data_IF_865944975074
#
_entry.id   IF_865944975074
#
_cell.length_a   1.000
_cell.length_b   1.000
_cell.length_c   1.000
_cell.angle_alpha   90.00
_cell.angle_beta   90.00
_cell.angle_gamma   90.00
#
_symmetry.space_group_name_H-M   'P 1'
#
loop_
_entity.id
_entity.type
_entity.pdbx_description
1 polymer ?
#
# COMPACT_ATOMS: atom_id res chain seq x y z
N UNK A 1 61.21 -67.36 33.79
CA UNK A 1 60.59 -68.47 33.43
C UNK A 1 60.41 -67.83 32.06
N UNK A 2 60.74 -68.75 30.60
CA UNK A 2 60.07 -69.06 29.23
C UNK A 2 59.99 -67.43 28.45
N UNK A 3 60.04 -67.24 27.53
CA UNK A 3 59.69 -66.88 26.52
C UNK A 3 58.69 -67.64 25.28
N UNK A 4 57.75 -67.27 24.60
CA UNK A 4 58.15 -66.38 23.63
C UNK A 4 56.89 -65.69 23.27
N UNK A 5 56.85 -65.15 22.19
CA UNK A 5 57.10 -65.06 20.35
C UNK A 5 56.43 -63.89 19.72
N UNK A 6 56.93 -63.60 17.91
CA UNK A 6 57.16 -62.54 17.25
C UNK A 6 56.21 -63.01 16.78
N UNK A 7 55.59 -61.34 16.11
CA UNK A 7 54.85 -61.60 14.62
C UNK A 7 54.92 -60.30 14.21
N UNK A 8 55.19 -60.52 12.91
CA UNK A 8 55.60 -59.79 11.58
C UNK A 8 54.44 -59.36 10.48
N UNK A 9 54.48 -58.32 11.08
CA UNK A 9 53.57 -57.60 9.98
C UNK A 9 54.34 -57.00 9.28
N UNK A 10 54.18 -57.10 8.00
CA UNK A 10 54.83 -56.84 6.59
C UNK A 10 53.53 -55.48 6.03
N UNK A 11 53.79 -54.45 6.11
CA UNK A 11 52.74 -53.13 5.58
C UNK A 11 53.38 -53.14 4.44
N UNK A 12 52.14 -53.49 3.42
CA UNK A 12 52.76 -52.83 1.65
C UNK A 12 52.86 -51.69 1.78
N UNK A 13 53.41 -50.75 0.92
CA UNK A 13 53.53 -49.18 1.28
C UNK A 13 53.14 -49.46 -0.20
N UNK A 14 51.32 -49.00 -0.59
CA UNK A 14 51.02 -48.84 -1.73
C UNK A 14 51.37 -47.22 -2.45
N UNK A 15 51.42 -47.24 -3.07
CA UNK A 15 51.89 -46.20 -4.16
C UNK A 15 51.25 -45.33 -4.34
N UNK A 16 51.74 -43.90 -3.29
CA UNK A 16 50.76 -42.66 -3.47
C UNK A 16 49.99 -41.66 -5.42
N UNK A 17 50.28 -42.58 -6.36
CA UNK A 17 50.24 -42.14 -7.61
C UNK A 17 49.30 -42.21 -7.89
N UNK A 18 48.40 -42.90 -7.58
CA UNK A 18 47.10 -43.08 -8.33
C UNK A 18 46.01 -42.31 -7.69
N UNK A 19 46.24 -41.43 -6.50
CA UNK A 19 45.11 -40.54 -6.10
C UNK A 19 45.39 -38.98 -6.52
N UNK A 20 46.69 -39.01 -6.84
CA UNK A 20 46.96 -37.89 -7.17
C UNK A 20 46.31 -37.18 -8.79
N UNK A 21 46.21 -38.39 -9.67
CA UNK A 21 45.79 -38.32 -10.89
C UNK A 21 44.12 -38.03 -11.18
N UNK A 22 43.77 -38.94 -10.08
CA UNK A 22 41.91 -38.81 -10.04
C UNK A 22 41.83 -37.38 -9.11
N UNK A 23 42.80 -36.64 -8.61
CA UNK A 23 42.24 -35.41 -8.26
C UNK A 23 42.81 -34.12 -9.44
N UNK A 24 43.18 -34.70 -9.94
CA UNK A 24 43.67 -33.56 -11.18
C UNK A 24 42.40 -33.66 -12.48
N UNK A 25 42.57 -34.97 -12.38
CA UNK A 25 41.12 -35.13 -13.43
C UNK A 25 39.64 -34.17 -13.44
N UNK A 26 39.52 -34.85 -11.41
CA UNK A 26 38.45 -34.05 -11.44
C UNK A 26 38.26 -32.62 -11.51
N UNK A 27 39.30 -31.84 -11.04
CA UNK A 27 39.53 -30.35 -11.22
C UNK A 27 39.23 -29.93 -12.76
N UNK A 28 40.36 -30.25 -13.51
CA UNK A 28 39.97 -30.36 -14.49
C UNK A 28 38.28 -30.54 -15.17
N UNK A 29 37.82 -31.59 -15.25
CA UNK A 29 36.17 -31.50 -15.16
C UNK A 29 35.76 -30.50 -14.19
N UNK A 30 36.03 -29.96 -13.27
CA UNK A 30 35.07 -29.28 -12.59
C UNK A 30 35.81 -27.65 -13.64
N UNK A 31 36.75 -27.47 -13.73
CA UNK A 31 37.01 -26.54 -14.42
C UNK A 31 36.49 -26.05 -15.61
N UNK A 32 35.94 -27.24 -16.70
CA UNK A 32 35.52 -27.49 -17.65
C UNK A 32 33.98 -27.56 -17.47
N UNK A 33 33.84 -27.65 -16.84
CA UNK A 33 32.06 -27.36 -16.49
C UNK A 33 31.82 -26.21 -16.16
N UNK A 34 32.55 -25.39 -15.19
CA UNK A 34 32.53 -23.95 -14.71
C UNK A 34 32.42 -23.37 -16.53
N UNK A 35 33.26 -23.34 -17.41
CA UNK A 35 33.21 -23.12 -17.95
C UNK A 35 32.23 -22.96 -19.39
N UNK A 36 31.86 -24.46 -19.45
CA UNK A 36 31.10 -24.35 -19.70
C UNK A 36 29.54 -23.92 -19.69
N UNK A 37 29.31 -23.81 -18.17
CA UNK A 37 28.09 -23.28 -17.44
C UNK A 37 28.01 -21.60 -18.12
N UNK A 38 29.49 -21.15 -17.76
CA UNK A 38 29.55 -19.70 -18.44
C UNK A 38 29.95 -19.18 -19.47
N UNK A 39 29.65 -20.35 -20.63
CA UNK A 39 29.45 -20.40 -22.77
C UNK A 39 27.74 -20.37 -22.02
N UNK A 40 27.19 -21.33 -21.24
CA UNK A 40 26.17 -21.76 -21.89
C UNK A 40 24.98 -20.30 -21.78
N UNK A 41 25.25 -19.75 -20.26
CA UNK A 41 25.02 -18.54 -19.59
C UNK A 41 24.98 -17.20 -20.93
N UNK A 42 26.17 -17.34 -21.29
CA UNK A 42 26.70 -16.22 -22.57
C UNK A 42 25.82 -16.09 -23.60
N UNK A 43 25.48 -17.65 -24.18
CA UNK A 43 24.64 -17.91 -25.14
C UNK A 43 23.22 -17.94 -24.61
N UNK A 44 22.23 -17.84 -23.72
CA UNK A 44 21.21 -17.24 -23.38
C UNK A 44 21.24 -16.00 -22.83
N UNK A 45 21.65 -15.27 -23.06
CA UNK A 45 21.57 -13.77 -23.21
C UNK A 45 20.76 -13.12 -24.43
N UNK A 46 20.12 -14.05 -25.06
CA UNK A 46 18.86 -13.41 -25.59
C UNK A 46 17.71 -12.66 -24.20
N UNK A 47 18.22 -11.06 -24.44
CA UNK A 47 17.11 -10.39 -24.23
C UNK A 47 16.16 -10.75 -22.59
N UNK A 48 17.08 -10.65 -21.76
CA UNK A 48 16.67 -10.10 -20.38
C UNK A 48 16.83 -8.96 -20.05
N UNK A 49 15.90 -8.08 -20.64
CA UNK A 49 15.79 -6.58 -19.99
C UNK A 49 16.46 -6.52 -18.98
N UNK A 50 17.30 -5.62 -19.05
CA UNK A 50 17.54 -4.88 -17.41
C UNK A 50 16.39 -4.47 -16.88
N UNK A 51 16.74 -4.87 -15.85
CA UNK A 51 15.50 -4.70 -14.52
C UNK A 51 16.27 -3.23 -13.58
N UNK A 52 15.48 -2.29 -14.61
CA UNK A 52 15.77 -0.96 -14.25
C UNK A 52 15.20 -0.64 -12.42
N UNK A 53 15.94 0.20 -11.80
CA UNK A 53 15.12 0.67 -10.22
C UNK A 53 13.73 0.98 -10.50
N UNK A 54 13.46 1.67 -11.31
CA UNK A 54 12.25 2.62 -11.48
C UNK A 54 11.04 1.08 -11.69
N UNK A 55 11.16 0.02 -11.95
CA UNK A 55 10.22 -0.88 -12.49
C UNK A 55 10.03 -1.29 -11.04
N UNK A 56 10.60 -1.02 -9.95
CA UNK A 56 9.72 -1.35 -8.30
C UNK A 56 8.69 -0.41 -7.95
N UNK A 57 8.64 0.91 -8.65
CA UNK A 57 7.46 1.71 -8.00
C UNK A 57 5.83 1.34 -9.41
N UNK A 58 5.25 0.90 -8.98
CA UNK A 58 3.81 0.98 -9.25
C UNK A 58 2.77 1.94 -9.18
N UNK A 59 3.33 2.53 -7.79
CA UNK A 59 3.00 3.55 -7.17
C UNK A 59 3.47 4.77 -7.93
N UNK A 60 4.92 4.93 -8.72
CA UNK A 60 5.04 5.97 -9.75
C UNK A 60 3.87 6.39 -10.51
N UNK A 61 4.08 5.42 -10.97
CA UNK A 61 2.96 5.56 -12.94
C UNK A 61 1.56 5.45 -12.59
N UNK A 62 0.84 5.02 -11.09
CA UNK A 62 -0.30 5.71 -10.77
C UNK A 62 -0.53 7.11 -10.43
N UNK A 63 0.74 7.43 -9.82
CA UNK A 63 1.00 8.73 -9.41
C UNK A 63 0.84 9.91 -10.65
N UNK A 64 1.45 9.53 -12.00
CA UNK A 64 1.28 9.67 -13.27
C UNK A 64 0.61 10.14 -13.81
N UNK A 65 -0.23 8.94 -13.34
CA UNK A 65 -2.03 8.61 -14.43
C UNK A 65 -2.46 9.80 -13.74
N UNK A 66 -2.74 9.53 -12.97
CA UNK A 66 -3.48 10.75 -11.87
C UNK A 66 -2.81 12.26 -11.89
N UNK A 67 -1.73 12.45 -12.26
CA UNK A 67 -1.44 13.56 -13.04
C UNK A 67 -0.44 13.88 -11.45
N UNK A 68 -0.67 13.53 -10.68
CA UNK A 68 0.25 13.76 -9.39
C UNK A 68 1.65 13.65 -9.23
N UNK A 69 2.18 13.50 -10.85
CA UNK A 69 4.08 13.93 -11.11
C UNK A 69 4.56 15.10 -10.31
N UNK A 70 4.90 14.75 -9.38
CA UNK A 70 5.72 15.52 -7.81
C UNK A 70 5.96 15.09 -6.73
N UNK A 71 5.59 14.10 -6.68
CA UNK A 71 6.80 13.46 -5.18
C UNK A 71 8.67 13.31 -6.46
N UNK A 72 9.14 13.85 -5.84
CA UNK A 72 10.50 14.38 -6.20
C UNK A 72 11.43 13.47 -6.62
N UNK A 73 10.76 13.31 -7.82
CA UNK A 73 11.24 12.47 -9.24
C UNK A 73 11.31 13.25 -10.08
N UNK A 74 11.38 14.54 -10.33
CA UNK A 74 11.75 16.36 -11.47
C UNK A 74 10.95 16.33 -12.44
N UNK A 75 10.03 17.50 -11.82
CA UNK A 75 9.50 18.20 -12.38
C UNK A 75 10.41 18.93 -13.79
N UNK A 76 10.38 17.49 -14.74
CA UNK A 76 11.43 18.51 -16.48
C UNK A 76 10.70 19.55 -16.68
N UNK A 77 11.09 20.63 -16.75
CA UNK A 77 11.00 21.96 -17.21
C UNK A 77 9.77 21.98 -18.71
N UNK A 78 10.24 20.63 -19.14
CA UNK A 78 9.70 20.40 -20.10
C UNK A 78 8.00 18.81 -20.34
N UNK A 79 7.49 19.52 -19.18
CA UNK A 79 6.60 18.42 -18.46
C UNK A 79 5.44 19.38 -19.09
N UNK A 80 4.33 18.42 -20.23
CA UNK A 80 3.34 18.87 -21.11
C UNK A 80 2.50 19.59 -20.15
N UNK A 81 1.27 21.03 -20.83
CA UNK A 81 0.50 21.59 -19.97
C UNK A 81 -0.67 20.50 -19.21
N UNK A 82 -0.57 19.31 -20.34
CA UNK A 82 -2.12 18.76 -19.82
C UNK A 82 -1.83 17.62 -18.44
N UNK A 83 -0.33 17.36 -17.71
CA UNK A 83 -0.20 17.15 -16.44
C UNK A 83 -0.41 17.97 -15.20
N UNK A 84 -0.28 19.26 -15.12
CA UNK A 84 -0.16 20.27 -14.90
C UNK A 84 -1.40 20.77 -14.48
N UNK A 85 -2.07 20.60 -16.12
CA UNK A 85 -3.71 20.92 -15.54
C UNK A 85 -4.73 19.97 -14.90
N UNK A 86 -4.18 18.28 -15.18
CA UNK A 86 -5.24 17.31 -14.35
C UNK A 86 -4.72 17.53 -13.01
N UNK A 87 -3.20 17.96 -12.31
CA UNK A 87 -3.28 18.11 -10.83
C UNK A 87 -4.23 19.44 -10.66
N UNK A 88 -4.06 20.48 -10.50
CA UNK A 88 -5.17 21.34 -10.46
C UNK A 88 -6.08 21.32 -10.60
N UNK A 89 -6.83 19.85 -11.36
CA UNK A 89 -8.54 19.78 -11.21
C UNK A 89 -8.52 18.64 -10.08
N UNK A 90 -7.90 18.12 -9.88
CA UNK A 90 -7.31 17.19 -9.12
C UNK A 90 -7.59 17.59 -7.39
N UNK A 91 -6.77 18.60 -7.27
CA UNK A 91 -5.93 19.48 -6.18
C UNK A 91 -7.70 20.30 -5.90
N UNK A 92 -8.06 20.94 -6.77
CA UNK A 92 -9.25 21.85 -6.73
C UNK A 92 -10.87 21.10 -6.60
N UNK A 93 -10.30 20.04 -7.00
CA UNK A 93 -11.90 18.61 -6.56
C UNK A 93 -11.52 18.25 -5.42
N UNK A 94 -10.16 17.96 -4.51
CA UNK A 94 -10.17 17.91 -3.41
C UNK A 94 -10.94 18.71 -2.16
N UNK A 95 -10.45 20.19 -2.29
CA UNK A 95 -10.45 21.26 -1.86
C UNK A 95 -12.02 21.33 -2.08
N UNK A 96 -12.83 21.24 -2.73
CA UNK A 96 -13.87 21.64 -2.97
C UNK A 96 -14.58 20.54 -1.82
N UNK A 97 -14.44 18.94 -2.49
CA UNK A 97 -15.40 18.28 -1.50
C UNK A 97 -15.00 18.34 0.12
N UNK A 98 -13.69 19.09 0.36
CA UNK A 98 -13.20 18.98 1.69
C UNK A 98 -13.66 20.30 2.55
N UNK A 99 -14.15 21.11 1.54
CA UNK A 99 -15.13 22.19 2.15
C UNK A 99 -16.87 21.98 2.27
N UNK A 100 -17.35 21.14 1.32
CA UNK A 100 -18.40 20.64 0.78
C UNK A 100 -18.58 19.92 2.46
N UNK A 101 -18.00 18.37 2.54
CA UNK A 101 -17.79 17.92 3.74
C UNK A 101 -17.75 18.49 4.82
N UNK A 102 -16.80 19.22 5.14
CA UNK A 102 -16.66 20.09 6.46
C UNK A 102 -18.14 20.82 6.31
N UNK A 103 -18.72 21.53 5.81
CA UNK A 103 -20.06 22.11 5.92
C UNK A 103 -21.38 21.29 6.35
N UNK A 104 -20.92 19.99 5.58
CA UNK A 104 -22.26 18.89 5.58
C UNK A 104 -22.13 18.44 7.59
N UNK A 105 -20.72 18.03 7.49
CA UNK A 105 -20.26 17.56 9.39
C UNK A 105 -20.83 19.11 10.33
N UNK A 106 -20.60 20.13 9.81
CA UNK A 106 -21.01 21.33 10.89
C UNK A 106 -22.62 21.50 10.99
N UNK A 107 -23.24 21.24 10.19
CA UNK A 107 -24.73 21.22 9.52
C UNK A 107 -24.69 19.65 10.37
N UNK A 108 -24.67 18.70 9.90
CA UNK A 108 -25.20 17.57 10.94
C UNK A 108 -24.72 17.63 12.42
N UNK A 109 -23.76 18.36 13.02
CA UNK A 109 -23.68 18.65 14.59
C UNK A 109 -24.68 19.59 15.20
N UNK A 110 -24.96 20.21 13.84
CA UNK A 110 -25.94 21.38 14.47
C UNK A 110 -27.61 20.83 14.39
N UNK A 111 -27.88 19.88 13.18
CA UNK A 111 -29.08 19.63 12.85
C UNK A 111 -29.73 18.14 13.70
N UNK A 112 -28.59 17.34 13.84
CA UNK A 112 -29.05 15.85 13.69
C UNK A 112 -29.44 16.02 15.38
N UNK A 113 -30.39 15.47 15.57
CA UNK A 113 -30.98 14.75 16.85
C UNK A 113 -30.43 13.74 16.88
N UNK A 114 -30.78 12.69 15.50
CA UNK A 114 -30.40 11.49 15.16
C UNK A 114 -29.10 10.89 15.39
N UNK A 115 -28.37 10.25 16.11
CA UNK A 115 -27.56 9.39 16.69
C UNK A 115 -26.29 9.20 15.04
N UNK A 116 -27.80 8.07 14.18
CA UNK A 116 -27.62 7.24 12.97
C UNK A 116 -26.50 8.39 12.18
N UNK A 117 -27.15 9.76 11.52
CA UNK A 117 -26.18 10.85 11.04
C UNK A 117 -24.77 11.37 11.46
N UNK A 118 -25.19 11.67 13.02
CA UNK A 118 -23.85 12.16 13.82
C UNK A 118 -22.89 10.92 13.11
N UNK A 119 -22.90 9.69 13.19
CA UNK A 119 -22.03 8.38 13.11
C UNK A 119 -21.39 8.61 11.60
N UNK A 120 -22.57 8.44 10.53
CA UNK A 120 -22.19 8.91 9.30
C UNK A 120 -21.16 10.00 8.92
N UNK A 121 -21.46 11.26 9.65
CA UNK A 121 -20.58 12.24 9.25
C UNK A 121 -19.27 12.17 9.86
N UNK A 122 -19.49 11.88 11.17
CA UNK A 122 -18.14 11.43 11.56
C UNK A 122 -17.00 10.76 11.21
N UNK A 123 -17.48 9.20 10.63
CA UNK A 123 -17.15 8.65 9.62
C UNK A 123 -16.20 9.31 7.94
N UNK A 124 -16.90 10.12 7.82
CA UNK A 124 -16.56 10.92 6.51
C UNK A 124 -16.26 12.23 6.59
N UNK A 125 -16.05 12.47 8.22
CA UNK A 125 -14.61 13.57 8.44
C UNK A 125 -13.81 12.91 8.19
N UNK A 126 -13.36 11.41 9.14
CA UNK A 126 -12.26 11.07 9.57
C UNK A 126 -11.86 10.91 8.28
N UNK A 127 -12.51 10.18 6.92
CA UNK A 127 -11.73 9.88 5.88
C UNK A 127 -11.46 10.56 4.97
N UNK A 128 -12.11 12.04 5.47
CA UNK A 128 -11.31 13.04 4.59
C UNK A 128 -10.24 13.86 5.23
N UNK A 129 -9.88 13.77 6.43
CA UNK A 129 -9.00 13.69 7.47
C UNK A 129 -7.37 13.04 7.09
N UNK A 130 -7.68 11.77 7.02
CA UNK A 130 -6.54 10.83 6.25
C UNK A 130 -6.16 11.56 5.46
N UNK A 131 -7.26 11.81 4.51
CA UNK A 131 -6.96 12.17 2.71
C UNK A 131 -6.14 13.59 2.81
N UNK A 132 -6.40 14.80 3.58
CA UNK A 132 -5.92 15.67 3.58
C UNK A 132 -4.20 15.61 4.49
N UNK A 133 -4.29 14.79 5.26
CA UNK A 133 -3.17 14.89 5.77
C UNK A 133 -2.01 13.81 5.26
N UNK A 134 -2.49 12.98 4.43
CA UNK A 134 -1.58 12.29 3.26
C UNK A 134 -1.46 13.04 2.03
N UNK A 135 -1.84 13.95 1.43
CA UNK A 135 -1.82 15.00 0.53
C UNK A 135 -0.92 16.05 1.37
N UNK A 136 -0.80 16.15 1.87
CA UNK A 136 -0.15 17.69 2.59
C UNK A 136 1.39 16.99 3.30
N UNK A 137 1.10 15.74 3.92
CA UNK A 137 2.70 15.55 4.51
C UNK A 137 2.96 14.88 3.64
N UNK A 138 3.02 14.09 2.42
CA UNK A 138 3.78 14.00 1.07
C UNK A 138 4.05 15.36 0.38
N UNK A 139 3.03 15.35 -0.23
CA UNK A 139 3.73 16.94 -1.38
C UNK A 139 4.21 17.79 -0.66
N UNK A 140 3.77 18.10 0.85
CA UNK A 140 4.55 19.53 1.16
C UNK A 140 5.54 19.09 2.29
N UNK A 141 5.30 18.30 3.42
CA UNK A 141 6.43 18.28 4.53
C UNK A 141 7.55 17.16 3.80
N UNK A 142 7.34 16.24 3.59
CA UNK A 142 8.33 14.50 3.32
C UNK A 142 8.66 14.66 1.87
N UNK A 143 8.08 15.80 1.12
CA UNK A 143 8.58 15.79 -0.48
C UNK A 143 10.06 15.39 -0.76
N UNK A 144 11.02 16.12 0.00
CA UNK A 144 12.56 16.08 -0.05
C UNK A 144 13.07 14.61 0.97
N UNK A 145 12.67 14.01 1.64
CA UNK A 145 13.05 12.83 2.29
C UNK A 145 12.54 11.87 2.00
N UNK A 146 11.21 11.56 0.90
CA UNK A 146 11.00 10.54 0.35
C UNK A 146 12.01 10.57 -1.06
N UNK A 147 12.23 11.27 -1.50
CA UNK A 147 12.98 11.66 -2.98
C UNK A 147 14.65 11.23 -2.44
N UNK A 148 15.18 11.37 -1.06
CA UNK A 148 16.53 11.26 -0.74
C UNK A 148 16.11 9.51 0.03
N UNK A 149 15.07 9.13 -0.01
CA UNK A 149 15.25 8.00 0.88
C UNK A 149 15.65 6.97 -1.10
N UNK A 150 14.37 7.39 -1.93
CA UNK A 150 14.75 6.89 -3.10
C UNK A 150 16.16 6.83 -3.86
N UNK A 151 16.78 7.85 -3.87
CA UNK A 151 18.01 8.29 -4.52
C UNK A 151 18.72 7.43 -3.45
N UNK A 152 18.90 7.20 -2.07
CA UNK A 152 19.20 6.42 -0.92
C UNK A 152 19.58 4.84 -1.71
N UNK A 153 18.24 4.11 -2.15
CA UNK A 153 18.24 3.13 -1.89
C UNK A 153 18.45 2.88 -3.84
N UNK A 154 18.34 3.75 -4.82
CA UNK A 154 18.73 3.48 -5.76
C UNK A 154 20.42 3.56 -6.25
N UNK A 155 21.25 4.30 -5.33
CA UNK A 155 22.54 4.14 -4.95
C UNK A 155 23.26 2.93 -4.93
N UNK A 156 22.53 2.20 -4.07
CA UNK A 156 22.48 0.46 -3.54
C UNK A 156 22.11 -0.20 -4.63
N UNK A 157 21.08 0.05 -5.36
CA UNK A 157 21.07 -0.83 -6.03
C UNK A 157 21.58 -1.65 -6.99
N UNK A 158 21.72 -3.04 -7.63
CA UNK A 158 22.95 -3.12 -8.31
C UNK A 158 22.67 -3.49 -10.38
N UNK A 159 24.06 -2.66 -10.43
CA UNK A 159 23.17 -2.25 -12.22
C UNK A 159 23.67 -3.32 -12.91
N UNK A 160 24.62 -4.20 -12.56
CA UNK A 160 25.46 -5.00 -13.70
C UNK A 160 24.62 -6.68 -13.17
N UNK A 161 24.14 -6.85 -14.74
CA UNK A 161 23.16 -8.42 -14.21
C UNK A 161 23.47 -9.26 -13.87
N UNK A 162 25.49 -9.52 -13.44
CA UNK A 162 25.55 -10.57 -12.97
C UNK A 162 25.34 -10.36 -11.51
N UNK A 163 25.18 -9.14 -11.00
CA UNK A 163 24.93 -9.31 -9.24
C UNK A 163 23.31 -9.07 -9.34
N UNK A 164 22.54 -8.74 -10.12
CA UNK A 164 21.07 -9.11 -9.76
C UNK A 164 20.73 -10.37 -10.18
N UNK A 165 21.33 -11.28 -11.39
CA UNK A 165 21.19 -12.41 -11.14
C UNK A 165 21.66 -13.45 -9.56
N UNK A 166 22.49 -13.27 -9.24
CA UNK A 166 23.40 -13.68 -7.88
C UNK A 166 22.38 -13.27 -6.86
N UNK A 167 22.24 -11.98 -6.93
CA UNK A 167 21.07 -11.80 -5.56
C UNK A 167 19.87 -11.98 -5.61
N UNK A 168 19.20 -12.40 -6.68
CA UNK A 168 18.16 -12.54 -7.38
C UNK A 168 17.26 -11.59 -6.84
N UNK A 169 17.50 -10.64 -7.38
CA UNK A 169 16.73 -9.42 -7.46
C UNK A 169 15.44 -9.57 -8.94
N UNK A 170 15.46 -10.00 -9.53
CA UNK A 170 14.44 -10.68 -10.42
C UNK A 170 12.69 -11.53 -9.86
N UNK A 171 13.34 -12.39 -8.59
CA UNK A 171 12.43 -12.46 -7.72
C UNK A 171 11.56 -11.81 -6.73
N UNK A 172 12.57 -10.90 -6.00
CA UNK A 172 11.94 -9.85 -5.28
C UNK A 172 11.46 -9.30 -5.87
N UNK A 173 11.48 -8.27 -7.51
CA UNK A 173 11.01 -7.57 -7.81
C UNK A 173 9.55 -8.29 -8.85
N UNK A 174 9.39 -9.91 -9.39
CA UNK A 174 8.06 -10.23 -9.50
C UNK A 174 7.24 -10.75 -8.36
N UNK A 175 7.58 -10.90 -7.33
CA UNK A 175 7.02 -10.84 -5.31
C UNK A 175 6.17 -9.63 -5.32
N UNK A 176 7.18 -8.36 -5.51
CA UNK A 176 6.85 -7.12 -5.02
C UNK A 176 5.64 -6.59 -6.23
N UNK A 177 5.90 -6.79 -7.76
CA UNK A 177 5.08 -6.54 -8.73
C UNK A 177 3.83 -7.06 -8.77
N UNK A 178 3.97 -8.49 -8.10
CA UNK A 178 2.87 -9.58 -8.22
C UNK A 178 1.46 -8.68 -6.73
N UNK A 179 1.88 -8.27 -5.77
CA UNK A 179 1.43 -7.63 -4.69
C UNK A 179 1.10 -6.71 -4.74
N UNK A 180 1.72 -5.58 -6.05
CA UNK A 180 1.44 -4.37 -6.30
C UNK A 180 -0.12 -4.47 -7.00
N UNK A 181 0.30 -5.20 -8.13
CA UNK A 181 -0.79 -5.41 -8.94
C UNK A 181 -2.24 -6.21 -8.10
N UNK A 182 -1.89 -7.23 -7.39
CA UNK A 182 -3.10 -7.25 -6.76
C UNK A 182 -3.97 -6.24 -5.71
N UNK A 183 -2.95 -5.58 -5.29
CA UNK A 183 -3.66 -4.44 -4.72
C UNK A 183 -4.53 -3.43 -5.48
N UNK A 184 -3.40 -2.73 -6.60
CA UNK A 184 -4.20 -2.53 -7.38
C UNK A 184 -5.45 -3.01 -8.04
N UNK A 185 -5.53 -4.17 -8.54
CA UNK A 185 -6.70 -4.82 -8.35
C UNK A 185 -7.55 -4.71 -7.51
N UNK A 186 -7.46 -4.86 -6.55
CA UNK A 186 -8.62 -4.90 -5.51
C UNK A 186 -8.95 -3.49 -5.15
N UNK A 187 -8.05 -2.39 -5.35
CA UNK A 187 -8.37 -1.09 -5.51
C UNK A 187 -9.31 -0.46 -6.32
N UNK A 188 -9.38 -1.17 -8.02
CA UNK A 188 -9.81 -0.80 -9.25
C UNK A 188 -11.47 -1.43 -9.01
N UNK A 189 -11.65 -2.44 -8.10
CA UNK A 189 -12.92 -3.15 -8.07
C UNK A 189 -13.58 -2.41 -6.56
N UNK A 190 -12.86 -2.36 -5.62
CA UNK A 190 -13.49 -1.79 -4.62
C UNK A 190 -14.08 -0.50 -5.39
N UNK A 191 -13.16 0.56 -5.81
CA UNK A 191 -13.53 1.61 -6.32
C UNK A 191 -15.06 1.39 -7.38
N UNK A 192 -14.75 0.89 -8.11
CA UNK A 192 -15.90 0.19 -9.23
C UNK A 192 -17.12 0.07 -8.10
N UNK A 193 -17.38 -0.99 -7.68
CA UNK A 193 -18.10 -1.48 -6.45
C UNK A 193 -18.50 -0.49 -6.21
N UNK A 194 -18.03 0.50 -5.18
CA UNK A 194 -18.59 1.52 -4.44
C UNK A 194 -19.56 2.80 -5.18
N UNK A 195 -18.68 2.84 -6.56
CA UNK A 195 -19.23 3.84 -7.48
C UNK A 195 -20.62 3.41 -8.19
N UNK A 196 -20.40 1.51 -8.31
CA UNK A 196 -21.82 1.70 -8.98
C UNK A 196 -23.04 1.05 -8.57
N UNK A 197 -22.58 1.04 -6.52
CA UNK A 197 -23.97 0.73 -6.09
C UNK A 197 -25.33 1.79 -6.04
N UNK A 198 -25.03 3.25 -6.32
CA UNK A 198 -26.06 4.22 -6.45
C UNK A 198 -26.72 3.58 -7.87
N UNK A 199 -26.51 3.22 -8.70
CA UNK A 199 -26.31 2.81 -10.42
C UNK A 199 -27.32 1.55 -10.18
N UNK A 200 -26.77 0.65 -9.18
CA UNK A 200 -27.86 -0.86 -8.98
C UNK A 200 -28.67 -0.41 -8.23
N UNK A 201 -29.15 0.80 -7.47
CA UNK A 201 -30.05 1.08 -6.44
C UNK A 201 -30.69 1.25 -7.69
N UNK A 202 -30.50 2.65 -8.10
CA UNK A 202 -31.27 3.05 -9.62
C UNK A 202 -32.19 1.81 -10.06
N UNK A 203 -31.08 0.92 -11.03
CA UNK A 203 -31.98 -0.25 -11.64
C UNK A 203 -32.83 -1.00 -10.84
N UNK A 204 -32.86 -1.27 -9.82
CA UNK A 204 -33.61 -2.26 -8.81
C UNK A 204 -34.76 -1.77 -8.61
N UNK A 205 -34.99 0.02 -8.14
CA UNK A 205 -35.98 0.80 -8.30
C UNK A 205 -36.91 0.86 -9.33
N UNK A 206 -35.96 0.87 -11.06
CA UNK A 206 -36.94 0.76 -11.82
C UNK A 206 -37.58 -0.82 -12.01
N UNK A 207 -36.65 -1.37 -11.48
CA UNK A 207 -37.45 -3.19 -12.02
C UNK A 207 -38.57 -3.13 -11.16
N UNK A 208 -38.82 -2.43 -9.70
CA UNK A 208 -39.52 -2.60 -8.53
C UNK A 208 -40.87 -1.99 -8.56
N UNK A 209 -40.57 -0.79 -10.04
CA UNK A 209 -41.94 -0.11 -10.28
C UNK A 209 -42.32 0.55 -8.48
N UNK A 210 -41.19 0.97 -7.47
CA UNK A 210 -41.39 1.85 -6.58
C UNK A 210 -41.23 3.37 -6.80
N UNK A 211 -41.70 4.44 -6.47
CA UNK A 211 -40.94 5.87 -6.23
C UNK A 211 -39.88 5.84 -6.40
N UNK A 212 -38.46 6.63 -6.87
CA UNK A 212 -37.83 6.72 -6.34
C UNK A 212 -36.87 8.20 -6.19
N UNK A 213 -36.42 7.75 -4.72
CA UNK A 213 -35.68 8.85 -4.28
C UNK A 213 -34.67 9.64 -4.97
N UNK A 214 -34.21 10.38 -5.31
CA UNK A 214 -32.69 10.87 -5.80
C UNK A 214 -31.78 11.06 -4.80
N UNK A 215 -31.00 9.63 -4.13
CA UNK A 215 -30.47 9.88 -3.01
C UNK A 215 -29.14 9.80 -3.33
N UNK A 216 -28.43 10.68 -3.61
CA UNK A 216 -26.62 10.80 -3.44
C UNK A 216 -26.18 10.04 -3.05
N UNK A 217 -24.71 9.36 -3.76
CA UNK A 217 -23.81 8.83 -2.59
C UNK A 217 -23.49 9.43 -1.25
N UNK A 218 -23.32 10.58 -1.23
CA UNK A 218 -22.76 11.29 0.06
C UNK A 218 -24.10 12.57 -0.22
N UNK A 219 -24.83 12.23 1.49
CA UNK A 219 -25.63 13.54 1.44
C UNK A 219 -24.69 14.90 1.80
N UNK A 220 -24.35 15.56 1.02
CA UNK A 220 -23.33 16.71 1.25
C UNK A 220 -25.05 17.72 1.45
N UNK A 221 -24.69 18.88 2.05
CA UNK A 221 -25.34 20.01 2.57
C UNK A 221 -25.22 20.60 1.25
N UNK A 222 -26.08 21.15 0.18
CA UNK A 222 -26.14 22.03 -0.80
C UNK A 222 -27.01 22.99 -0.74
N UNK A 223 -26.80 23.92 -1.10
CA UNK A 223 -27.92 25.24 -1.38
C UNK A 223 -28.56 25.60 -1.64
N UNK A 224 -29.27 24.26 -3.14
CA UNK A 224 -29.84 24.25 -3.88
C UNK A 224 -30.60 22.65 -3.57
N UNK A 225 -31.83 22.00 -4.29
CA UNK A 225 -32.52 21.43 -4.00
C UNK A 225 -32.37 19.58 -4.98
N UNK A 226 -32.07 18.98 -4.55
CA UNK A 226 -31.00 17.59 -4.95
C UNK A 226 -32.21 17.03 -5.66
N UNK A 227 -33.60 16.89 -5.83
CA UNK A 227 -34.08 16.41 -5.97
C UNK A 227 -34.42 16.34 -7.52
N UNK A 228 -33.88 17.80 -8.30
CA UNK A 228 -33.85 17.81 -9.57
C UNK A 228 -32.26 16.75 -10.21
N UNK A 229 -33.23 16.10 -11.45
CA UNK A 229 -31.78 15.27 -12.36
C UNK A 229 -30.81 15.97 -12.58
N UNK A 230 -30.45 17.27 -12.96
CA UNK A 230 -29.30 18.03 -12.99
C UNK A 230 -28.39 18.21 -11.80
N UNK A 231 -29.06 18.88 -10.98
CA UNK A 231 -28.17 18.95 -9.55
C UNK A 231 -27.60 17.52 -9.26
N UNK A 232 -28.56 16.57 -9.42
CA UNK A 232 -28.20 15.34 -8.84
C UNK A 232 -26.94 14.79 -9.46
N UNK A 233 -27.22 14.88 -11.15
CA UNK A 233 -25.68 14.21 -11.82
C UNK A 233 -24.51 15.40 -11.54
N UNK A 234 -24.67 16.28 -11.53
CA UNK A 234 -23.50 17.36 -11.10
C UNK A 234 -22.93 16.71 -10.21
N UNK A 235 -23.74 16.55 -8.43
CA UNK A 235 -23.11 16.00 -7.52
C UNK A 235 -22.59 15.18 -7.32
N UNK A 236 -23.18 13.93 -8.18
CA UNK A 236 -22.50 12.66 -8.05
C UNK A 236 -21.51 12.68 -9.02
N UNK A 237 -21.15 13.35 -10.21
CA UNK A 237 -19.83 13.73 -11.23
C UNK A 237 -19.10 13.88 -10.02
N UNK A 238 -19.05 15.08 -9.15
CA UNK A 238 -18.07 15.71 -8.88
C UNK A 238 -17.56 14.93 -7.03
N UNK A 239 -18.64 14.24 -6.97
CA UNK A 239 -18.13 13.09 -5.85
C UNK A 239 -17.33 12.23 -6.27
N UNK A 240 -17.52 11.53 -7.63
CA UNK A 240 -16.82 10.33 -8.81
C UNK A 240 -15.67 10.71 -8.99
N UNK A 241 -15.45 12.25 -9.19
CA UNK A 241 -13.85 13.06 -9.23
C UNK A 241 -12.96 13.33 -8.35
N UNK A 242 -13.77 13.59 -7.08
CA UNK A 242 -13.03 13.79 -5.93
C UNK A 242 -13.48 12.89 -4.99
N UNK A 243 -14.16 11.45 -5.26
CA UNK A 243 -13.10 10.30 -4.73
C UNK A 243 -12.12 9.62 -5.28
N UNK A 244 -12.06 9.44 -6.66
CA UNK A 244 -11.40 8.99 -7.38
C UNK A 244 -10.09 9.37 -7.05
N UNK A 245 -9.74 10.54 -7.07
CA UNK A 245 -8.32 11.73 -6.95
C UNK A 245 -7.73 11.12 -5.52
N UNK A 246 -8.98 11.19 -4.57
CA UNK A 246 -8.34 11.48 -2.84
C UNK A 246 -8.36 9.83 -2.78
N UNK A 247 -8.79 8.77 -2.90
CA UNK A 247 -8.55 7.11 -2.25
C UNK A 247 -7.24 6.85 -3.78
N UNK A 248 -7.27 7.57 -4.54
CA UNK A 248 -5.62 6.77 -5.55
C UNK A 248 -4.97 7.41 -4.57
N UNK A 249 -4.87 8.57 -4.17
CA UNK A 249 -3.66 8.91 -3.31
C UNK A 249 -3.30 8.47 -2.44
N UNK A 250 -4.52 7.95 -1.48
CA UNK A 250 -4.21 7.44 0.20
C UNK A 250 -3.49 5.77 -0.38
N UNK A 251 -3.91 5.17 -1.66
CA UNK A 251 -3.65 3.67 -2.00
C UNK A 251 -1.95 3.81 -2.56
N UNK A 252 -1.75 5.24 -3.61
CA UNK A 252 -0.40 4.88 -3.52
C UNK A 252 0.45 5.73 -2.61
N UNK A 253 0.14 6.14 -1.81
CA UNK A 253 0.99 6.52 -0.50
C UNK A 253 1.17 4.84 0.07
N UNK A 254 0.57 4.43 0.23
CA UNK A 254 0.34 3.12 1.12
C UNK A 254 1.49 2.09 0.19
N UNK A 255 0.65 2.25 -0.75
CA UNK A 255 1.42 1.51 -1.99
C UNK A 255 3.38 1.91 -2.10
N UNK A 256 3.63 2.94 -2.26
CA UNK A 256 4.95 3.84 -2.01
C UNK A 256 5.42 3.19 -0.85
N UNK A 257 5.03 3.40 0.57
CA UNK A 257 5.73 3.16 1.57
C UNK A 257 5.65 1.31 1.62
N UNK A 258 5.06 0.71 1.13
CA UNK A 258 5.03 -1.25 1.12
C UNK A 258 6.25 -1.36 0.07
N UNK A 259 6.24 -0.50 -0.77
CA UNK A 259 7.72 -0.58 -1.66
C UNK A 259 8.52 0.04 -1.32
N UNK A 260 8.65 1.62 -0.60
CA UNK A 260 10.09 1.55 -0.25
C UNK A 260 10.51 0.27 0.64
N UNK A 261 9.40 -0.38 1.44
CA UNK A 261 9.77 -0.91 2.78
C UNK A 261 10.39 -2.16 2.01
N UNK A 262 9.59 -2.99 1.05
CA UNK A 262 10.13 -4.26 0.09
C UNK A 262 11.64 -3.73 -0.04
N UNK A 263 11.91 -2.67 -0.73
CA UNK A 263 13.56 -2.82 -1.28
C UNK A 263 14.41 -2.34 -0.38
N UNK A 264 14.08 -1.52 1.13
CA UNK A 264 15.29 -1.92 2.43
C UNK A 264 14.85 -3.43 2.88
N UNK A 265 14.03 -4.05 2.71
CA UNK A 265 14.10 -5.53 2.69
C UNK A 265 14.85 -6.22 2.04
N UNK A 266 14.73 -5.61 0.66
CA UNK A 266 15.85 -6.49 -0.86
C UNK A 266 17.47 -5.86 -0.46
N UNK A 267 17.51 -4.95 -0.52
CA UNK A 267 19.06 -4.40 -0.16
C UNK A 267 19.88 -4.64 1.34
N UNK A 268 18.71 -5.21 2.72
CA UNK A 268 19.04 -6.18 3.70
C UNK A 268 19.72 -7.25 3.25
N UNK A 269 18.68 -8.25 2.70
CA UNK A 269 19.24 -9.35 2.02
C UNK A 269 20.08 -9.62 0.88
N UNK A 270 20.40 -8.93 0.44
CA UNK A 270 21.69 -8.48 -0.35
C UNK A 270 23.16 -8.22 0.11
N UNK A 271 22.92 -7.19 1.26
CA UNK A 271 23.67 -7.37 2.02
C UNK A 271 24.44 -8.53 3.46
N UNK A 272 23.17 -9.27 2.85
CA UNK A 272 23.17 -10.52 4.58
C UNK A 272 23.78 -11.71 3.49
N UNK A 273 23.74 -11.86 2.11
CA UNK A 273 24.24 -12.94 1.09
C UNK A 273 25.78 -12.11 0.83
N UNK A 274 25.96 -11.05 0.44
CA UNK A 274 27.61 -10.40 0.88
C UNK A 274 28.15 -10.75 1.94
N UNK A 275 27.60 -10.66 3.00
CA UNK A 275 28.04 -10.67 4.13
C UNK A 275 28.51 -12.47 4.49
N UNK A 276 27.85 -13.20 3.76
CA UNK A 276 27.69 -14.98 3.86
C UNK A 276 29.17 -14.95 2.63
N UNK A 277 29.23 -13.91 1.44
CA UNK A 277 30.21 -14.99 0.70
C UNK A 277 31.78 -14.41 1.39
N UNK A 278 32.09 -13.22 2.62
CA UNK A 278 33.11 -12.64 3.15
C UNK A 278 34.04 -14.38 3.81
N UNK A 279 35.25 -14.64 3.35
CA UNK A 279 36.06 -15.67 3.63
C UNK A 279 37.24 -14.79 4.45
N UNK A 280 37.20 -15.57 5.63
CA UNK A 280 38.11 -14.68 6.51
C UNK A 280 40.00 -15.23 6.48
N UNK A 281 39.10 -16.40 6.13
CA UNK A 281 40.95 -17.45 6.10
C UNK A 281 41.77 -17.36 4.52
N UNK A 282 41.02 -16.83 3.47
CA UNK A 282 41.54 -16.54 2.44
C UNK A 282 42.64 -15.24 1.97
N UNK A 283 41.84 -13.94 2.70
CA UNK A 283 42.45 -12.72 2.80
C UNK A 283 42.20 -11.57 3.91
N UNK A 284 42.75 -12.03 4.97
CA UNK A 284 42.39 -11.32 6.50
C UNK A 284 41.82 -9.91 5.61
N UNK A 285 43.22 -9.00 5.22
CA UNK A 285 43.17 -7.51 5.10
C UNK A 285 41.75 -7.17 4.01
N UNK A 286 41.59 -7.92 2.82
CA UNK A 286 40.52 -7.97 2.07
C UNK A 286 39.22 -8.21 2.54
N UNK A 287 38.96 -9.11 3.52
CA UNK A 287 38.00 -9.75 3.95
C UNK A 287 37.62 -8.67 5.25
N UNK A 288 38.61 -7.08 5.87
CA UNK A 288 38.31 -6.73 6.94
C UNK A 288 38.12 -5.61 5.87
N UNK A 289 38.45 -5.23 4.87
CA UNK A 289 38.07 -3.77 3.83
C UNK A 289 36.16 -4.28 3.06
N UNK A 290 36.28 -5.80 2.75
CA UNK A 290 34.79 -5.60 2.55
C UNK A 290 33.82 -5.47 3.94
N UNK A 291 33.99 -5.91 4.93
CA UNK A 291 33.13 -6.55 6.30
C UNK A 291 33.11 -4.66 6.47
N UNK A 292 34.05 -3.50 6.40
CA UNK A 292 34.01 -2.68 6.38
C UNK A 292 32.99 -1.86 5.56
N UNK A 293 33.06 -2.17 4.40
CA UNK A 293 32.04 -1.71 3.27
C UNK A 293 30.64 -2.09 4.26
N UNK A 294 30.52 -3.08 4.71
CA UNK A 294 28.72 -3.74 4.52
C UNK A 294 28.51 -3.12 5.80
N UNK A 295 29.45 -2.65 6.86
CA UNK A 295 29.00 -1.83 8.05
C UNK A 295 28.83 -0.57 7.74
N UNK A 296 29.01 -0.28 6.57
CA UNK A 296 29.19 1.37 6.07
C UNK A 296 27.33 1.58 5.54
N UNK A 297 27.55 0.36 4.92
CA UNK A 297 25.79 0.44 3.90
C UNK A 297 24.87 -0.07 4.85
N UNK A 298 24.88 -1.06 5.94
CA UNK A 298 23.93 -1.03 6.83
C UNK A 298 23.82 0.51 7.84
N UNK A 299 24.22 1.01 8.36
CA UNK A 299 24.56 2.32 8.71
C UNK A 299 23.58 3.33 8.02
N UNK A 300 23.77 3.30 6.59
CA UNK A 300 23.06 3.88 5.90
C UNK A 300 21.67 3.67 5.85
N UNK A 301 21.70 1.84 5.32
CA UNK A 301 20.31 1.49 5.02
C UNK A 301 19.00 1.79 6.61
N UNK A 302 19.71 1.83 7.89
CA UNK A 302 19.44 2.22 9.47
C UNK A 302 18.96 3.36 9.17
N UNK A 303 19.79 4.12 8.83
CA UNK A 303 19.10 5.71 8.49
C UNK A 303 18.08 6.06 7.58
N UNK A 304 18.10 5.07 5.89
CA UNK A 304 16.80 4.81 5.23
C UNK A 304 15.59 5.01 6.32
N UNK A 305 15.80 3.45 7.20
CA UNK A 305 14.81 2.86 7.93
C UNK A 305 13.96 4.30 8.63
N UNK A 306 14.97 5.04 9.29
CA UNK A 306 14.44 6.50 10.54
C UNK A 306 13.80 7.01 9.63
N UNK A 307 14.38 7.72 8.49
CA UNK A 307 13.75 8.01 7.35
C UNK A 307 12.41 7.79 7.48
N UNK A 308 12.23 6.82 7.49
CA UNK A 308 10.73 5.93 6.52
C UNK A 308 10.16 6.17 7.74
N UNK A 309 10.23 5.76 9.23
CA UNK A 309 9.53 5.85 9.87
C UNK A 309 9.30 7.36 10.22
N UNK A 310 10.07 8.43 10.07
CA UNK A 310 9.99 10.12 10.29
C UNK A 310 8.56 10.17 9.14
N UNK A 311 9.15 9.93 8.33
CA UNK A 311 7.98 10.35 7.29
C UNK A 311 6.11 9.48 7.58
N UNK A 312 6.77 7.95 7.66
CA UNK A 312 5.48 7.34 7.65
C UNK A 312 4.48 7.12 8.51
N UNK A 313 5.49 7.61 9.86
CA UNK A 313 4.54 6.86 11.18
C UNK A 313 3.06 8.04 11.23
N UNK A 314 2.98 8.95 11.02
CA UNK A 314 1.85 10.03 11.55
C UNK A 314 1.10 9.53 10.57
N UNK A 315 1.25 9.18 9.27
CA UNK A 315 0.84 9.07 7.93
C UNK A 315 -0.41 7.54 8.60
N UNK A 316 0.71 6.57 8.67
CA UNK A 316 0.04 5.06 9.19
C UNK A 316 -0.76 5.22 10.05
N UNK A 317 -0.51 6.18 11.33
CA UNK A 317 -1.51 6.12 12.53
C UNK A 317 -2.55 7.14 12.07
N UNK A 318 -2.70 7.94 11.28
CA UNK A 318 -3.44 8.19 10.72
C UNK A 318 -4.95 7.33 10.07
N UNK A 319 -4.03 6.75 9.32
CA UNK A 319 -5.12 5.86 8.74
C UNK A 319 -5.54 4.01 9.47
N UNK A 320 -4.89 3.94 10.45
CA UNK A 320 -5.07 3.07 11.17
C UNK A 320 -6.67 3.80 11.84
N UNK A 321 -6.04 4.97 12.75
CA UNK A 321 -7.17 5.41 13.45
C UNK A 321 -8.54 5.34 12.38
N UNK A 322 -8.31 6.01 11.53
CA UNK A 322 -9.56 6.52 10.26
C UNK A 322 -10.27 4.76 10.16
N UNK A 323 -9.22 3.81 9.67
CA UNK A 323 -9.74 2.46 9.69
C UNK A 323 -10.69 2.12 11.08
N UNK A 324 -10.07 2.32 11.85
CA UNK A 324 -10.72 1.68 13.16
C UNK A 324 -11.78 2.61 13.62
N UNK A 325 -12.07 4.00 13.23
CA UNK A 325 -13.56 4.82 13.38
C UNK A 325 -14.58 4.85 12.42
N UNK A 326 -13.77 3.84 11.12
CA UNK A 326 -14.17 3.44 9.95
C UNK A 326 -15.08 2.34 10.24
N UNK A 327 -14.79 0.94 10.87
CA UNK A 327 -14.85 -0.22 11.35
C UNK A 327 -16.42 -0.12 12.88
N UNK A 328 -15.51 0.58 13.71
CA UNK A 328 -16.49 0.50 14.48
C UNK A 328 -18.15 1.71 14.15
N UNK A 329 -17.94 2.66 13.13
CA UNK A 329 -19.10 3.10 12.92
C UNK A 329 -19.97 2.24 11.94
N UNK A 330 -19.44 1.47 11.02
CA UNK A 330 -19.65 0.21 10.36
C UNK A 330 -20.67 -0.22 11.38
N UNK A 331 -19.81 -1.22 12.40
CA UNK A 331 -20.40 -2.21 13.03
C UNK A 331 -21.70 -1.26 13.98
N UNK A 332 -21.63 -0.29 14.50
CA UNK A 332 -22.77 0.28 14.86
C UNK A 332 -24.02 0.55 13.68
N UNK A 333 -23.74 0.88 12.39
CA UNK A 333 -24.77 1.24 11.95
C UNK A 333 -25.39 -0.69 11.16
N UNK A 334 -24.96 -1.34 11.46
CA UNK A 334 -25.08 -2.76 10.87
C UNK A 334 -25.75 -3.58 12.02
N UNK A 335 -25.29 -2.68 13.83
CA UNK A 335 -25.95 -3.43 14.52
C UNK A 335 -27.95 -2.36 14.84
N UNK A 336 -27.55 -1.48 14.32
CA UNK A 336 -28.77 -0.37 14.28
C UNK A 336 -29.75 -1.16 13.83
N UNK A 337 -29.14 -1.50 12.26
CA UNK A 337 -29.97 -1.99 10.98
C UNK A 337 -30.83 -2.92 11.33
N UNK A 338 -29.83 -3.81 11.45
CA UNK A 338 -30.70 -5.52 12.30
C UNK A 338 -32.03 -5.32 13.90
N UNK A 339 -31.17 -4.57 14.69
CA UNK A 339 -32.40 -4.02 15.65
C UNK A 339 -34.05 -3.57 14.87
N UNK A 340 -33.91 -2.35 14.03
CA UNK A 340 -34.53 -2.17 13.55
C UNK A 340 -35.52 -3.02 12.15
N UNK A 341 -34.75 -3.53 11.61
CA UNK A 341 -35.26 -5.02 10.61
C UNK A 341 -36.21 -5.84 11.22
N UNK A 342 -35.96 -6.15 12.38
CA UNK A 342 -36.83 -7.09 13.37
C UNK A 342 -37.99 -6.26 13.70
N UNK A 343 -38.26 -5.21 14.03
CA UNK A 343 -39.14 -4.35 14.48
C UNK A 343 -40.45 -4.47 13.95
N UNK A 344 -39.91 -4.32 11.99
CA UNK A 344 -41.03 -4.23 11.27
C UNK A 344 -41.94 -5.76 11.30
N UNK A 345 -41.27 -6.62 11.90
CA UNK A 345 -42.10 -8.03 11.60
C UNK A 345 -42.81 -8.72 12.60
N UNK A 346 -42.69 -7.79 13.99
CA UNK A 346 -43.41 -7.98 15.28
C UNK A 346 -44.36 -7.00 15.65
N UNK A 347 -45.25 -6.80 15.81
CA UNK A 347 -45.21 -5.54 16.90
C UNK A 347 -45.09 -6.07 18.18
N UNK A 348 -44.43 -5.06 18.41
CA UNK A 348 -43.34 -5.23 19.39
C UNK A 348 -43.88 -4.04 20.28
N UNK A 349 -44.52 -4.56 21.67
CA UNK A 349 -44.94 -3.87 22.83
C UNK A 349 -44.02 -2.50 23.52
N UNK A 350 -45.13 -1.95 24.03
CA UNK A 350 -44.26 -0.50 24.04
C UNK A 350 -43.02 -0.65 25.53
N UNK A 351 -42.55 -1.39 26.46
CA UNK A 351 -41.40 -1.67 27.29
C UNK A 351 -39.91 -1.58 26.92
N UNK A 352 -39.69 -1.61 25.20
CA UNK A 352 -38.12 -1.63 25.03
C UNK A 352 -37.80 -0.22 24.69
N UNK A 353 -38.20 0.88 24.64
CA UNK A 353 -37.92 1.72 25.04
C UNK A 353 -36.97 2.75 25.86
N UNK A 354 -37.27 2.41 26.88
CA UNK A 354 -36.99 2.95 28.18
C UNK A 354 -35.21 2.48 28.75
N UNK A 355 -34.71 1.26 27.57
CA UNK A 355 -33.18 1.35 28.07
C UNK A 355 -32.20 2.54 26.66
N UNK A 356 -33.28 2.99 25.93
CA UNK A 356 -32.54 3.69 25.08
C UNK A 356 -32.50 5.12 25.64
N UNK A 357 -34.18 5.50 26.10
CA UNK A 357 -34.28 6.97 26.67
C UNK A 357 -33.64 6.96 28.28
N UNK A 358 -32.99 6.24 28.59
CA UNK A 358 -31.69 6.18 30.13
C UNK A 358 -30.56 6.63 29.58
N UNK A 359 -30.29 5.98 28.05
CA UNK A 359 -28.49 6.87 27.67
C UNK A 359 -28.90 8.45 27.07
N UNK A 360 -29.64 8.40 26.06
CA UNK A 360 -29.96 9.44 25.43
C UNK A 360 -31.25 10.81 25.60
N UNK A 361 -30.51 11.23 27.07
CA UNK A 361 -31.64 12.26 27.51
C UNK A 361 -31.42 13.53 26.37
N UNK A 362 -32.39 13.70 25.44
CA UNK A 362 -32.92 15.16 25.15
C UNK A 362 -34.56 15.14 24.39
N UNK A 363 -35.38 14.39 25.05
CA UNK A 363 -36.79 15.10 24.92
C UNK A 363 -36.95 16.13 24.44
N UNK A 364 -37.14 16.47 23.05
CA UNK A 364 -37.76 17.63 22.55
C UNK A 364 -38.35 17.25 21.01
N UNK A 365 -37.87 16.59 20.36
CA UNK A 365 -37.59 16.62 19.24
C UNK A 365 -38.28 15.55 18.28
N UNK A 366 -38.78 14.46 18.63
CA UNK A 366 -39.54 13.04 17.96
C UNK A 366 -41.31 13.60 18.46
N UNK A 367 -41.99 14.77 18.93
CA UNK A 367 -43.20 14.59 18.89
C UNK A 367 -43.86 14.99 17.73
N UNK A 368 -42.90 16.00 16.76
CA UNK A 368 -43.62 16.63 15.79
C UNK A 368 -44.29 16.04 14.61
N UNK A 369 -43.88 15.32 14.52
CA UNK A 369 -44.30 14.22 12.97
C UNK A 369 -45.55 13.46 13.04
N UNK A 370 -46.30 12.36 13.92
CA UNK A 370 -47.15 12.43 14.31
C UNK A 370 -48.08 12.48 14.21
N UNK A 371 -48.28 13.82 13.99
CA UNK A 371 -50.10 14.38 14.42
C UNK A 371 -50.23 15.51 12.64
N UNK A 372 -49.73 14.31 11.68
CA UNK A 372 -50.70 14.92 10.45
C UNK A 372 -51.13 13.98 8.93
N UNK A 373 -51.51 13.08 9.97
CA UNK A 373 -52.36 12.13 8.95
C UNK A 373 -53.35 11.56 10.69
N UNK A 374 -54.69 12.21 10.39
CA UNK A 374 -55.82 12.15 10.89
C UNK A 374 -56.74 13.61 10.41
#
# INVERSE_FOLDING_TARGET
MRHPCAQKNSVLIDHPVKSELKLKSSMEAFTKARNFLKIKFRSEKSQTSFIVFSDFFMSEKMFDFFGFNNLPLIPSSTESKRKKLVFIVALLSLMILTVLLLTSAIIGFTKSGAVVTLAENICTIAGMTVIIVKVYSILYLYRTNVGGIIDTLESYYPTDGWNQQVFQVSSHLKDLKFLSKLGVLCYVLGFVMFNFIPIFAQLYWLITSQEFELNPIFNFFMPFEQNHPVPYMSINTLALVSHSSGLSFIFMTDLLYAELVALTAMELNIMGQMMSEIDPEENQEKALSELKKLVKVHEELISVSEKLQEVFSLILFMDLFGIIGMMCTLAFLSFIQRKWGKKNDCWVDKEDYDFLDNFLVTEEVVAGKCLMLE
#
